data_IF_966453566114
#
_entry.id   IF_966453566114
#
_cell.length_a   1.000
_cell.length_b   1.000
_cell.length_c   1.000
_cell.angle_alpha   90.00
_cell.angle_beta   90.00
_cell.angle_gamma   90.00
#
_symmetry.space_group_name_H-M   'P 1'
#
loop_
_entity.id
_entity.type
_entity.pdbx_description
1 polymer ?
#
# COMPACT_ATOMS: atom_id res chain seq x y z
N UNK A 1 20.53 -60.34 17.11
CA UNK A 1 20.27 -59.87 15.49
C UNK A 1 18.52 -60.04 14.86
N UNK A 2 17.67 -60.08 15.66
CA UNK A 2 15.92 -60.08 15.26
C UNK A 2 15.73 -58.25 14.75
N UNK A 3 16.49 -57.80 15.21
CA UNK A 3 15.69 -55.99 15.33
C UNK A 3 15.85 -55.22 13.81
N UNK A 4 16.66 -55.67 13.27
CA UNK A 4 17.35 -55.34 11.86
C UNK A 4 16.54 -55.42 10.43
N UNK A 5 15.91 -57.24 10.77
CA UNK A 5 15.30 -57.53 9.71
C UNK A 5 14.15 -56.60 10.03
N UNK A 6 13.32 -56.77 10.71
CA UNK A 6 12.13 -56.04 11.65
C UNK A 6 11.76 -54.59 10.41
N UNK A 7 12.94 -54.05 10.83
CA UNK A 7 13.17 -52.96 10.37
C UNK A 7 13.28 -52.52 8.71
N UNK A 8 13.91 -53.57 8.46
CA UNK A 8 13.57 -53.41 7.00
C UNK A 8 12.77 -54.15 6.72
N UNK A 9 11.90 -54.98 6.88
CA UNK A 9 10.68 -55.34 6.74
C UNK A 9 9.78 -54.36 6.27
N UNK A 10 9.79 -53.41 7.30
CA UNK A 10 8.73 -52.28 7.79
C UNK A 10 8.99 -51.24 6.93
N UNK A 11 10.20 -50.51 6.08
CA UNK A 11 10.76 -49.92 5.38
C UNK A 11 10.60 -50.14 3.68
N UNK A 12 10.58 -51.39 3.72
CA UNK A 12 9.98 -52.26 2.18
C UNK A 12 8.51 -51.72 2.33
N UNK A 13 8.04 -51.97 3.24
CA UNK A 13 6.07 -52.22 3.15
C UNK A 13 6.03 -50.85 3.04
N UNK A 14 6.20 -49.93 3.91
CA UNK A 14 5.92 -48.30 3.65
C UNK A 14 6.68 -47.48 2.39
N UNK A 15 7.70 -48.24 1.78
CA UNK A 15 7.99 -47.72 0.12
C UNK A 15 7.61 -47.96 -0.52
N UNK A 16 6.60 -48.90 -0.31
CA UNK A 16 6.13 -49.90 -1.54
C UNK A 16 4.27 -49.17 -1.68
N UNK A 17 3.91 -48.89 -0.06
CA UNK A 17 2.54 -48.30 0.21
C UNK A 17 2.90 -46.69 -0.39
N UNK A 18 3.80 -46.01 0.14
CA UNK A 18 3.90 -44.76 -0.58
C UNK A 18 4.15 -44.54 -1.92
N UNK A 19 4.96 -45.23 -2.95
CA UNK A 19 5.04 -45.53 -4.22
C UNK A 19 3.39 -45.94 -4.19
N UNK A 20 3.00 -47.08 -4.18
CA UNK A 20 1.73 -46.89 -4.85
C UNK A 20 0.20 -45.97 -4.53
N UNK A 21 0.78 -45.00 -3.67
CA UNK A 21 -0.12 -43.99 -3.13
C UNK A 21 0.22 -42.49 -3.62
N UNK A 22 1.64 -42.74 -3.89
CA UNK A 22 2.22 -41.50 -4.36
C UNK A 22 1.88 -40.77 -5.94
N UNK A 23 1.34 -42.03 -6.82
CA UNK A 23 0.70 -41.24 -8.34
C UNK A 23 -0.48 -40.46 -8.06
N UNK A 24 -1.99 -41.36 -7.28
CA UNK A 24 -3.09 -41.64 -6.78
C UNK A 24 -3.32 -39.83 -6.14
N UNK A 25 -2.16 -39.68 -5.22
CA UNK A 25 -2.02 -38.36 -4.24
C UNK A 25 -1.29 -37.01 -5.29
N UNK A 26 -0.57 -37.51 -6.03
CA UNK A 26 0.33 -36.65 -7.48
C UNK A 26 -1.62 -35.84 -8.36
N UNK A 27 -1.81 -37.50 -8.49
CA UNK A 27 -3.12 -37.03 -9.63
C UNK A 27 -4.17 -36.08 -9.12
N UNK A 28 -4.96 -36.26 -7.74
CA UNK A 28 -5.76 -35.68 -6.39
C UNK A 28 -5.03 -34.52 -6.87
N UNK A 29 -3.95 -34.18 -5.95
CA UNK A 29 -3.24 -32.76 -5.96
C UNK A 29 -3.29 -31.84 -7.55
N UNK A 30 -3.45 -32.44 -8.75
CA UNK A 30 -3.20 -32.24 -9.96
C UNK A 30 -4.38 -32.07 -10.37
N UNK A 31 -5.27 -32.64 -10.01
CA UNK A 31 -6.74 -32.46 -10.30
C UNK A 31 -7.31 -31.37 -9.01
N UNK A 32 -7.24 -31.34 -8.29
CA UNK A 32 -7.75 -29.94 -7.08
C UNK A 32 -6.60 -28.67 -7.81
N UNK A 33 -5.92 -28.43 -8.32
CA UNK A 33 -4.98 -27.76 -8.39
C UNK A 33 -6.02 -27.28 -10.18
N UNK A 34 -6.00 -28.13 -10.60
CA UNK A 34 -6.86 -27.74 -11.69
C UNK A 34 -8.84 -27.41 -11.95
N UNK A 35 -9.07 -27.82 -11.23
CA UNK A 35 -10.30 -27.59 -10.91
C UNK A 35 -9.73 -26.20 -10.14
N UNK A 36 -9.49 -25.95 -8.95
CA UNK A 36 -9.46 -24.80 -8.56
C UNK A 36 -8.41 -23.61 -9.70
N UNK A 37 -7.59 -23.61 -10.50
CA UNK A 37 -7.33 -22.86 -11.77
C UNK A 37 -9.25 -22.38 -12.71
N UNK A 38 -9.39 -23.64 -12.82
CA UNK A 38 -10.21 -23.76 -13.73
C UNK A 38 -11.82 -22.90 -12.82
N UNK A 39 -11.91 -23.13 -11.52
CA UNK A 39 -13.26 -22.64 -10.95
C UNK A 39 -13.03 -20.81 -11.17
N UNK A 40 -11.52 -20.37 -10.88
CA UNK A 40 -10.62 -19.14 -10.43
C UNK A 40 -11.16 -18.61 -12.43
N UNK A 41 -10.98 -18.88 -13.14
CA UNK A 41 -10.21 -18.68 -14.63
C UNK A 41 -12.52 -18.99 -15.01
N UNK A 42 -13.15 -19.75 -14.64
CA UNK A 42 -14.87 -19.22 -14.89
C UNK A 42 -15.91 -18.81 -13.83
N UNK A 43 -15.16 -17.88 -13.23
CA UNK A 43 -15.86 -17.14 -11.66
C UNK A 43 -16.71 -15.99 -12.84
N UNK A 44 -17.77 -16.09 -13.35
CA UNK A 44 -17.68 -14.45 -14.02
C UNK A 44 -17.77 -13.43 -13.51
N UNK A 45 -17.23 -12.62 -14.08
CA UNK A 45 -17.33 -10.86 -13.79
C UNK A 45 -18.40 -10.51 -13.29
N UNK A 46 -19.05 -9.77 -12.05
CA UNK A 46 -20.24 -9.28 -11.87
C UNK A 46 -20.09 -7.84 -12.93
N UNK A 47 -18.79 -7.49 -12.92
CA UNK A 47 -18.77 -5.72 -13.83
C UNK A 47 -18.44 -6.68 -15.03
N UNK A 48 -18.47 -7.30 -15.36
CA UNK A 48 -17.42 -7.47 -17.43
C UNK A 48 -18.41 -6.34 -18.44
N UNK A 49 -19.76 -5.96 -17.83
CA UNK A 49 -20.11 -5.22 -18.65
C UNK A 49 -19.72 -3.99 -18.66
N UNK A 50 -18.83 -3.28 -17.64
CA UNK A 50 -18.20 -2.22 -17.12
C UNK A 50 -17.47 -2.24 -18.07
N UNK A 51 -17.00 -0.80 -18.81
CA UNK A 51 -15.61 -0.37 -19.79
C UNK A 51 -14.61 -0.34 -18.64
N UNK A 52 -13.54 -0.91 -19.38
CA UNK A 52 -12.37 -0.90 -18.87
C UNK A 52 -11.03 0.59 -19.24
N UNK A 53 -10.64 1.46 -18.85
CA UNK A 53 -9.95 2.16 -19.81
C UNK A 53 -8.48 2.12 -20.06
N UNK A 54 -8.08 2.63 -21.05
CA UNK A 54 -6.26 2.26 -21.26
C UNK A 54 -6.46 1.38 -22.31
N UNK A 55 -6.87 1.29 -23.18
CA UNK A 55 -6.98 0.64 -24.55
C UNK A 55 -6.98 -1.06 -24.63
N UNK A 56 -6.63 -1.55 -25.99
CA UNK A 56 -6.13 -3.22 -25.87
C UNK A 56 -4.89 -3.27 -25.13
N UNK A 57 -5.23 -4.91 -24.53
CA UNK A 57 -3.93 -5.19 -23.51
C UNK A 57 -4.46 -6.16 -22.61
N UNK A 58 -3.91 -7.08 -22.15
CA UNK A 58 -4.21 -7.53 -20.36
C UNK A 58 -3.83 -6.80 -19.52
N UNK A 59 -4.43 -6.65 -18.21
CA UNK A 59 -4.65 -6.29 -16.88
C UNK A 59 -2.99 -5.86 -16.75
N UNK A 60 -2.13 -6.91 -16.68
CA UNK A 60 -0.91 -6.92 -16.59
C UNK A 60 -0.30 -5.94 -17.12
N UNK A 61 -0.34 -5.52 -18.66
CA UNK A 61 -0.02 -4.37 -19.07
C UNK A 61 -0.35 -2.69 -18.52
N UNK A 62 -1.03 -3.07 -18.37
CA UNK A 62 -2.29 -1.35 -18.42
C UNK A 62 -1.81 -1.62 -17.04
N UNK A 63 -1.28 -2.51 -15.93
CA UNK A 63 -0.77 -1.92 -14.16
C UNK A 63 0.54 -1.46 -14.48
N UNK A 64 1.14 -2.13 -15.16
CA UNK A 64 2.73 -1.53 -15.68
C UNK A 64 2.70 -0.20 -16.09
N UNK A 65 2.27 -0.30 -17.24
CA UNK A 65 1.94 1.66 -17.64
C UNK A 65 1.51 2.55 -16.42
N UNK A 66 0.48 1.86 -15.96
CA UNK A 66 -0.25 2.64 -14.31
C UNK A 66 1.37 3.06 -13.54
N UNK A 67 1.86 2.24 -13.35
CA UNK A 67 3.27 2.03 -12.22
C UNK A 67 3.91 3.10 -13.24
N UNK A 68 4.24 3.19 -14.60
CA UNK A 68 5.03 3.64 -15.52
C UNK A 68 4.72 5.25 -15.11
N UNK A 69 4.26 5.65 -14.15
CA UNK A 69 3.27 7.07 -14.78
C UNK A 69 2.21 7.99 -15.09
N UNK A 70 1.62 6.70 -16.49
CA UNK A 70 0.49 7.02 -17.38
C UNK A 70 -1.08 6.74 -16.43
N UNK A 71 -0.76 6.70 -14.63
CA UNK A 71 -2.06 6.32 -14.11
C UNK A 71 -3.30 7.93 -14.16
N UNK A 72 -2.46 8.87 -14.40
CA UNK A 72 -3.64 10.46 -14.96
C UNK A 72 -4.28 10.21 -16.02
N UNK A 73 -3.51 9.44 -17.20
CA UNK A 73 -3.79 10.07 -18.28
C UNK A 73 -5.07 9.03 -18.26
N UNK A 74 -4.92 7.68 -17.47
CA UNK A 74 -5.94 6.43 -17.62
C UNK A 74 -7.60 7.48 -17.13
N UNK A 75 -7.05 8.22 -15.82
CA UNK A 75 -8.78 8.92 -15.19
C UNK A 75 -9.06 9.93 -16.31
N UNK A 76 -8.39 10.50 -16.72
CA UNK A 76 -8.60 11.83 -17.70
C UNK A 76 -9.06 11.01 -19.00
N UNK A 77 -8.75 9.89 -19.82
CA UNK A 77 -9.42 9.58 -20.74
C UNK A 77 -10.84 9.01 -20.44
N UNK A 78 -10.88 8.26 -19.11
CA UNK A 78 -12.03 7.72 -18.66
C UNK A 78 -13.18 8.67 -18.28
N UNK A 79 -12.52 9.60 -18.12
CA UNK A 79 -13.32 10.57 -17.56
C UNK A 79 -14.12 11.42 -19.03
N UNK A 80 -13.07 11.34 -20.07
CA UNK A 80 -13.55 12.15 -21.05
C UNK A 80 -14.45 11.04 -22.11
N UNK A 81 -14.43 9.61 -21.83
CA UNK A 81 -15.45 8.69 -22.67
C UNK A 81 -16.58 8.59 -21.80
N UNK A 82 -16.60 8.48 -20.40
CA UNK A 82 -17.71 7.87 -19.42
C UNK A 82 -18.13 9.02 -18.40
N UNK A 83 -17.93 10.18 -18.81
CA UNK A 83 -18.34 11.08 -17.83
C UNK A 83 -19.01 10.70 -17.13
N UNK A 84 -20.80 10.46 -17.41
CA UNK A 84 -21.56 10.29 -17.09
C UNK A 84 -22.36 8.54 -16.47
N UNK A 85 -20.93 7.75 -16.70
CA UNK A 85 -21.10 6.30 -16.91
C UNK A 85 -20.21 5.80 -15.73
N UNK A 86 -20.50 4.70 -15.25
CA UNK A 86 -19.67 3.95 -14.66
C UNK A 86 -17.88 3.43 -15.76
N UNK A 87 -17.05 3.45 -14.93
CA UNK A 87 -15.85 2.95 -16.03
C UNK A 87 -14.62 2.10 -15.09
N UNK A 88 -14.11 1.57 -15.60
CA UNK A 88 -12.55 0.46 -14.50
C UNK A 88 -11.61 0.90 -14.89
N UNK A 89 -10.71 1.41 -14.18
CA UNK A 89 -9.18 1.49 -14.19
C UNK A 89 -8.51 0.21 -13.70
N UNK A 90 -7.48 -0.13 -14.46
CA UNK A 90 -6.74 -0.77 -13.94
C UNK A 90 -5.16 -0.34 -13.17
N UNK A 91 -5.34 -0.20 -11.91
CA UNK A 91 -4.72 0.39 -10.77
C UNK A 91 -4.17 -0.86 -10.22
N UNK A 92 -2.53 -0.59 -9.64
CA UNK A 92 -1.76 -1.51 -8.84
C UNK A 92 -2.34 -2.39 -7.54
N UNK A 93 -3.56 -1.92 -7.61
CA UNK A 93 -4.48 -2.82 -6.34
C UNK A 93 -4.35 -4.31 -7.27
N UNK A 94 -5.26 -4.46 -5.95
CA UNK A 94 -5.72 -6.17 -6.28
C UNK A 94 -6.94 -6.23 -7.55
N UNK A 95 -7.43 -5.25 -7.45
CA UNK A 95 -8.69 -5.38 -8.71
C UNK A 95 -9.20 -3.99 -9.23
N UNK A 96 -9.34 -4.21 -9.99
CA UNK A 96 -9.72 -2.57 -11.26
C UNK A 96 -10.36 -1.69 -10.30
N UNK A 97 -10.16 -0.73 -10.11
CA UNK A 97 -10.66 0.71 -9.55
C UNK A 97 -11.75 0.62 -10.34
N UNK A 98 -12.98 1.38 -10.08
CA UNK A 98 -14.32 1.43 -10.45
C UNK A 98 -14.62 3.04 -10.25
N UNK A 99 -14.34 3.42 -11.06
CA UNK A 99 -14.48 5.24 -11.46
C UNK A 99 -16.48 5.49 -11.13
N UNK A 100 -16.70 5.71 -10.55
CA UNK A 100 -18.61 6.53 -10.14
C UNK A 100 -18.38 7.49 -10.45
N UNK A 101 -19.21 8.36 -11.40
CA UNK A 101 -20.09 9.82 -11.48
C UNK A 101 -20.29 10.36 -10.37
N UNK A 102 -19.89 11.45 -10.10
CA UNK A 102 -20.13 12.34 -8.76
C UNK A 102 -21.87 12.54 -8.74
N UNK A 103 -22.79 12.40 -9.55
CA UNK A 103 -24.00 11.93 -9.10
C UNK A 103 -24.44 10.96 -7.93
N UNK A 104 -23.72 9.98 -7.71
CA UNK A 104 -24.01 8.63 -7.14
C UNK A 104 -23.26 9.32 -5.37
N UNK A 105 -22.44 10.32 -5.70
CA UNK A 105 -22.30 10.20 -3.83
C UNK A 105 -22.94 10.60 -3.34
N UNK A 106 -24.14 11.26 -3.12
CA UNK A 106 -25.10 10.94 -2.09
C UNK A 106 -25.39 10.01 -1.79
N UNK A 107 -25.58 9.11 -2.45
CA UNK A 107 -26.16 7.59 -2.12
C UNK A 107 -25.12 6.73 -1.66
N UNK A 108 -23.67 6.90 -1.93
CA UNK A 108 -22.76 6.08 -2.23
C UNK A 108 -22.19 6.55 0.01
N UNK A 109 -22.39 7.83 0.19
CA UNK A 109 -22.03 8.53 1.35
C UNK A 109 -22.54 7.89 2.61
N UNK A 110 -23.77 7.28 2.25
CA UNK A 110 -24.94 6.42 3.12
C UNK A 110 -24.87 5.42 3.48
N UNK A 111 -24.06 4.78 2.64
CA UNK A 111 -23.61 3.19 2.68
C UNK A 111 -22.99 3.09 4.05
N UNK A 112 -23.27 1.65 4.64
CA UNK A 112 -22.39 1.11 5.69
C UNK A 112 -21.20 0.52 4.84
N UNK A 113 -20.24 0.85 6.12
CA UNK A 113 -18.81 0.31 6.60
C UNK A 113 -18.46 -0.58 5.95
N UNK A 114 -19.52 -1.95 5.66
CA UNK A 114 -19.39 -3.23 5.45
C UNK A 114 -19.77 -2.93 4.09
N UNK A 115 -20.55 -2.44 3.49
CA UNK A 115 -20.63 -2.21 2.00
C UNK A 115 -19.65 -1.68 1.17
N UNK A 116 -19.17 -0.50 1.87
CA UNK A 116 -18.16 0.19 1.42
C UNK A 116 -17.13 1.14 2.84
N UNK A 117 -16.37 0.43 2.78
CA UNK A 117 -15.09 0.97 3.20
C UNK A 117 -13.97 1.63 3.15
N UNK A 118 -13.80 2.56 4.10
CA UNK A 118 -12.49 3.71 3.80
C UNK A 118 -11.31 2.54 4.57
N UNK A 119 -11.72 1.86 5.96
CA UNK A 119 -10.42 1.07 6.29
C UNK A 119 -9.98 0.01 5.17
N UNK A 120 -10.31 -0.36 4.89
CA UNK A 120 -10.25 -1.67 3.87
C UNK A 120 -9.59 -1.03 2.90
N UNK A 121 -9.81 0.04 2.03
CA UNK A 121 -9.25 0.73 0.75
C UNK A 121 -7.61 1.24 1.21
N UNK A 122 -7.65 1.56 2.68
CA UNK A 122 -6.66 2.07 3.15
C UNK A 122 -5.37 1.13 3.49
N UNK A 123 -5.81 -0.13 4.16
CA UNK A 123 -5.17 -1.83 4.26
C UNK A 123 -4.70 -2.44 3.20
N UNK A 124 -5.66 -2.08 1.57
CA UNK A 124 -5.27 -2.62 0.74
C UNK A 124 -4.13 -1.71 -0.20
N UNK A 125 -4.77 -0.75 0.13
CA UNK A 125 -3.45 0.20 -0.36
C UNK A 125 -2.22 0.70 0.24
N UNK A 126 -2.13 0.51 1.00
CA UNK A 126 -0.53 0.81 1.99
C UNK A 126 -0.01 -0.69 2.38
N UNK A 127 -0.93 -1.18 1.99
CA UNK A 127 -0.01 -2.95 1.35
C UNK A 127 0.50 -3.43 3.50
N UNK A 128 -0.62 -3.00 4.20
CA UNK A 128 -0.63 -3.18 5.68
C UNK A 128 0.47 -4.52 5.81
N UNK A 129 -0.52 -5.63 5.49
CA UNK A 129 0.49 -7.28 5.82
C UNK A 129 1.62 -6.77 5.48
N UNK A 130 2.46 -5.92 4.47
CA UNK A 130 3.80 -6.22 4.21
C UNK A 130 4.20 -4.77 5.03
N UNK A 131 4.08 -3.85 4.94
CA UNK A 131 4.45 -2.69 5.83
C UNK A 131 4.22 -2.78 7.46
N UNK A 132 3.37 -3.15 7.76
CA UNK A 132 3.05 -3.32 9.48
C UNK A 132 2.61 -2.30 9.86
N UNK A 133 1.97 -1.13 9.26
CA UNK A 133 1.56 0.14 9.42
C UNK A 133 0.01 0.11 10.34
N UNK A 134 -0.02 0.36 11.67
CA UNK A 134 -0.74 0.72 12.29
C UNK A 134 -2.32 1.22 11.37
N UNK A 135 -2.92 0.48 10.87
CA UNK A 135 -4.44 2.18 9.76
C UNK A 135 -5.58 1.96 10.55
N UNK A 136 -5.83 0.70 11.62
CA UNK A 136 -7.23 0.77 12.21
C UNK A 136 -6.81 1.54 13.56
N UNK A 137 -7.37 2.60 13.77
CA UNK A 137 -7.22 3.55 14.79
C UNK A 137 -8.07 4.34 14.83
N UNK A 138 -9.52 4.66 15.18
CA UNK A 138 -10.44 5.01 15.58
C UNK A 138 -10.03 6.31 16.43
N UNK A 139 -9.13 5.93 17.23
CA UNK A 139 -8.28 7.23 18.08
C UNK A 139 -7.89 8.62 17.30
N UNK A 140 -7.40 8.00 15.96
CA UNK A 140 -6.50 9.09 14.74
C UNK A 140 -7.88 10.31 14.58
N UNK A 141 -8.78 9.68 14.08
CA UNK A 141 -9.99 10.37 13.66
C UNK A 141 -10.32 11.34 14.41
N UNK A 142 -10.71 10.97 15.91
CA UNK A 142 -11.79 11.16 16.78
C UNK A 142 -10.71 12.33 17.34
N UNK A 143 -9.12 12.25 17.26
CA UNK A 143 -8.12 13.09 18.03
C UNK A 143 -8.23 14.78 16.80
N UNK A 144 -8.12 14.49 15.24
CA UNK A 144 -8.53 14.76 14.63
C UNK A 144 -9.30 15.48 15.03
N UNK A 145 -10.86 15.24 14.98
CA UNK A 145 -11.84 16.40 15.08
C UNK A 145 -12.19 16.87 16.45
N UNK A 146 -11.65 16.06 17.34
CA UNK A 146 -12.42 16.32 18.79
C UNK A 146 -11.10 17.40 19.64
N UNK A 147 -9.70 17.29 18.80
CA UNK A 147 -8.38 18.23 19.61
C UNK A 147 -8.11 18.82 18.49
N UNK A 148 -7.52 18.61 17.42
CA UNK A 148 -6.98 19.20 16.49
C UNK A 148 -7.81 20.49 15.75
N UNK A 149 -8.68 19.69 15.30
CA UNK A 149 -9.32 20.92 14.24
C UNK A 149 -9.99 22.43 15.29
N UNK A 150 -10.67 22.46 16.52
CA UNK A 150 -10.60 23.17 17.27
C UNK A 150 -9.36 23.74 18.11
N UNK A 151 -8.09 23.53 18.07
CA UNK A 151 -6.74 24.10 18.39
C UNK A 151 -6.45 24.79 17.40
N UNK A 152 -6.68 24.48 16.06
CA UNK A 152 -5.96 25.88 14.97
C UNK A 152 -5.95 26.95 14.80
N UNK A 153 -6.95 27.61 15.26
CA UNK A 153 -6.96 29.19 16.01
C UNK A 153 -5.54 29.28 16.57
N UNK A 154 -5.68 28.84 18.05
CA UNK A 154 -4.30 28.50 18.58
C UNK A 154 -3.32 28.79 18.17
N UNK A 155 -3.12 27.25 17.65
CA UNK A 155 -2.03 26.80 17.01
C UNK A 155 -1.19 27.48 15.76
N UNK A 156 -2.00 28.49 14.97
CA UNK A 156 -1.80 28.91 13.54
C UNK A 156 -0.69 29.61 13.92
N UNK A 157 -0.88 30.63 15.55
CA UNK A 157 0.42 31.51 15.52
C UNK A 157 1.90 30.97 15.60
N UNK A 158 1.63 30.03 16.20
CA UNK A 158 3.17 29.47 16.38
C UNK A 158 3.71 28.50 14.98
N UNK A 159 2.01 27.96 14.71
CA UNK A 159 3.05 27.25 13.41
C UNK A 159 3.64 28.43 12.50
N UNK A 160 2.82 29.35 12.20
CA UNK A 160 3.50 30.62 11.27
C UNK A 160 4.60 30.97 11.61
N UNK A 161 5.04 30.91 13.32
CA UNK A 161 6.45 31.63 13.92
C UNK A 161 7.58 30.45 13.29
N UNK A 162 6.73 29.32 13.59
CA UNK A 162 8.22 28.20 13.51
C UNK A 162 8.36 27.89 11.74
N UNK A 163 6.75 28.47 11.17
CA UNK A 163 8.04 28.22 9.43
C UNK A 163 8.41 29.01 8.65
N UNK A 164 8.11 30.55 9.64
CA UNK A 164 9.71 31.49 9.15
C UNK A 164 10.87 31.31 10.04
N UNK A 165 10.99 30.60 11.00
CA UNK A 165 12.23 30.26 11.46
C UNK A 165 12.83 29.39 10.14
N UNK A 166 12.36 28.00 10.38
CA UNK A 166 12.42 26.84 9.64
C UNK A 166 13.27 27.11 7.99
N UNK A 167 11.84 28.45 7.43
CA UNK A 167 12.55 28.90 5.79
C UNK A 167 13.62 29.81 6.33
N UNK A 168 14.53 30.28 7.32
CA UNK A 168 15.21 31.06 7.88
C UNK A 168 16.72 30.05 7.67
N UNK A 169 16.58 29.05 8.64
CA UNK A 169 17.44 27.82 8.67
C UNK A 169 17.92 26.99 6.94
N UNK A 170 16.46 26.68 6.41
CA UNK A 170 16.73 25.56 5.45
C UNK A 170 16.81 26.44 4.15
N UNK A 171 16.78 27.72 3.63
CA UNK A 171 17.02 28.43 2.59
C UNK A 171 18.29 29.37 2.99
N UNK A 172 19.29 29.60 1.85
CA UNK A 172 20.02 30.48 1.73
C UNK A 172 19.16 32.27 2.20
N UNK A 173 20.56 32.63 3.25
CA UNK A 173 20.30 34.00 3.40
C UNK A 173 20.97 35.38 2.89
N UNK A 174 20.25 35.16 1.08
CA UNK A 174 21.18 35.85 0.58
C UNK A 174 20.44 37.11 -0.46
N UNK A 175 20.67 38.13 -0.44
CA UNK A 175 20.20 38.79 -1.51
C UNK A 175 20.49 38.71 -3.40
N UNK A 176 21.35 37.97 -3.37
CA UNK A 176 21.34 37.54 -4.86
C UNK A 176 20.65 35.84 -4.72
N UNK A 177 19.96 35.92 -6.15
CA UNK A 177 19.27 34.55 -6.33
C UNK A 177 20.45 33.59 -6.69
N UNK A 178 20.34 32.41 -5.60
CA UNK A 178 20.38 31.55 -6.04
C UNK A 178 19.87 29.71 -5.95
N UNK A 179 19.96 28.99 -6.64
CA UNK A 179 19.40 27.63 -6.88
C UNK A 179 19.29 26.97 -5.80
N UNK A 180 18.22 26.36 -5.09
CA UNK A 180 18.33 25.04 -4.15
C UNK A 180 17.42 23.98 -4.65
N UNK A 181 17.20 23.08 -4.16
CA UNK A 181 16.80 21.78 -4.10
C UNK A 181 15.15 22.12 -3.08
N UNK A 182 13.98 22.75 -3.89
CA UNK A 182 12.87 22.96 -3.35
C UNK A 182 12.75 22.17 -2.30
N UNK A 183 11.98 20.92 -3.25
CA UNK A 183 11.32 19.38 -2.76
C UNK A 183 12.06 19.35 -1.07
N UNK A 184 13.36 19.10 -1.26
CA UNK A 184 14.46 18.23 0.05
C UNK A 184 14.22 19.51 1.19
N UNK A 185 13.78 21.14 0.96
CA UNK A 185 14.06 22.41 1.83
C UNK A 185 12.54 22.10 2.27
N UNK A 186 11.84 21.87 1.37
CA UNK A 186 9.85 21.92 1.98
C UNK A 186 10.02 20.63 3.31
N UNK A 187 10.67 19.72 2.75
CA UNK A 187 10.27 18.14 3.83
C UNK A 187 11.14 18.77 5.00
N UNK A 188 12.25 19.02 4.98
CA UNK A 188 12.41 19.77 6.38
C UNK A 188 11.82 20.71 6.88
N UNK A 189 10.93 21.75 6.18
CA UNK A 189 10.43 22.56 6.89
C UNK A 189 8.80 22.14 7.42
N UNK A 190 8.30 21.38 6.54
CA UNK A 190 6.94 20.75 7.07
C UNK A 190 7.41 19.85 8.27
N UNK A 191 8.79 19.09 7.99
CA UNK A 191 8.71 18.29 9.17
C UNK A 191 9.07 19.11 10.46
N UNK A 192 9.33 20.22 10.54
CA UNK A 192 9.57 20.75 11.73
C UNK A 192 8.68 21.66 12.22
N UNK A 193 7.64 22.31 11.18
CA UNK A 193 6.56 22.80 11.32
C UNK A 193 5.43 22.21 12.01
N UNK A 194 5.35 20.64 11.39
CA UNK A 194 4.61 19.62 12.21
C UNK A 194 5.19 18.82 13.83
N UNK A 195 6.83 19.17 13.63
CA UNK A 195 7.11 18.50 14.83
C UNK A 195 6.77 19.69 16.28
N UNK A 196 6.68 20.90 15.65
CA UNK A 196 6.33 21.91 16.23
C UNK A 196 4.78 21.65 17.25
N UNK A 197 3.58 21.15 16.54
CA UNK A 197 2.33 20.89 17.02
C UNK A 197 2.53 19.74 17.71
N UNK A 198 3.18 18.53 17.37
CA UNK A 198 3.01 17.41 17.85
C UNK A 198 3.76 17.00 19.46
N UNK A 199 5.54 17.21 18.90
CA UNK A 199 6.31 16.62 20.18
C UNK A 199 6.91 17.67 20.74
N UNK A 200 6.66 19.25 19.97
CA UNK A 200 6.51 20.48 20.85
C UNK A 200 8.47 21.42 20.67
N UNK A 201 8.22 22.16 21.14
CA UNK A 201 9.49 23.10 20.41
C UNK A 201 10.83 22.51 20.67
N UNK A 202 11.25 21.71 21.44
CA UNK A 202 12.27 21.33 21.89
C UNK A 202 12.76 20.13 21.28
N UNK A 203 11.92 19.16 20.70
CA UNK A 203 12.13 17.87 19.57
C UNK A 203 11.98 18.28 18.17
N UNK A 204 11.16 19.20 18.22
CA UNK A 204 10.82 20.08 16.55
C UNK A 204 12.10 19.94 15.30
N UNK A 205 13.08 20.54 16.26
CA UNK A 205 13.98 20.73 15.33
C UNK A 205 15.15 20.04 15.18
N UNK A 206 15.17 18.98 15.99
CA UNK A 206 16.22 18.06 16.11
C UNK A 206 16.71 16.99 15.00
N UNK A 207 17.84 16.73 14.61
CA UNK A 207 17.77 16.05 13.14
C UNK A 207 17.44 14.48 13.12
N UNK A 208 17.57 13.74 14.26
CA UNK A 208 17.13 12.82 14.60
C UNK A 208 15.31 12.59 14.23
N UNK A 209 14.64 13.86 14.79
CA UNK A 209 12.50 13.22 14.33
C UNK A 209 12.94 14.00 13.17
N UNK A 210 13.28 14.90 12.47
CA UNK A 210 13.67 15.53 11.07
C UNK A 210 13.73 13.90 9.99
N UNK A 211 15.23 13.65 10.34
CA UNK A 211 15.47 12.40 9.61
C UNK A 211 13.76 11.31 9.37
N UNK A 212 14.19 11.05 10.67
CA UNK A 212 12.96 9.66 11.09
C UNK A 212 11.92 9.87 10.08
N UNK A 213 11.02 11.55 10.25
CA UNK A 213 9.83 11.59 10.02
C UNK A 213 9.75 11.81 8.45
N UNK A 214 10.94 12.31 7.87
CA UNK A 214 11.15 12.07 6.04
C UNK A 214 11.25 11.05 5.53
N UNK A 215 12.19 10.17 6.08
CA UNK A 215 12.69 9.42 5.62
C UNK A 215 12.03 7.63 5.95
N UNK A 216 11.33 7.82 7.05
CA UNK A 216 10.34 6.69 7.12
C UNK A 216 9.34 6.80 6.22
N UNK A 217 8.78 8.10 5.98
CA UNK A 217 7.61 8.26 5.46
C UNK A 217 8.23 7.95 3.49
N UNK A 218 9.33 8.18 3.28
CA UNK A 218 9.80 7.83 1.82
C UNK A 218 10.06 6.22 2.32
N UNK A 219 10.75 5.34 2.81
CA UNK A 219 10.77 4.51 2.90
C UNK A 219 9.30 3.38 3.22
N UNK A 220 8.19 3.84 3.35
CA UNK A 220 7.07 3.31 3.83
C UNK A 220 6.13 3.50 2.30
N UNK A 221 6.58 4.37 1.52
CA UNK A 221 5.83 4.71 0.47
C UNK A 221 6.55 3.81 -0.97
N UNK A 222 7.79 3.90 -0.69
CA UNK A 222 8.90 2.87 -1.36
C UNK A 222 8.35 1.43 -1.66
N UNK A 223 8.12 1.07 -0.34
CA UNK A 223 7.89 -0.29 0.20
C UNK A 223 6.05 -0.37 -0.37
N UNK A 224 5.61 0.49 -0.32
CA UNK A 224 4.29 -0.16 -1.01
C UNK A 224 4.22 -0.10 -1.88
N UNK A 225 4.87 0.64 -3.11
CA UNK A 225 5.20 0.89 -4.22
C UNK A 225 5.59 -0.51 -4.88
N UNK A 226 6.56 -0.89 -4.43
CA UNK A 226 7.28 -2.24 -5.06
C UNK A 226 6.51 -3.24 -4.40
N UNK A 227 5.95 -3.28 -3.13
CA UNK A 227 4.86 -4.75 -2.74
C UNK A 227 4.22 -4.70 -4.10
N UNK A 228 3.39 -3.07 -4.51
CA UNK A 228 2.48 -3.02 -5.29
C UNK A 228 2.46 -3.89 -6.16
N UNK A 229 3.43 -4.05 -7.32
CA UNK A 229 4.06 -4.33 -8.30
C UNK A 229 4.03 -5.75 -8.22
N UNK A 230 4.26 -6.43 -7.00
CA UNK A 230 4.24 -8.09 -7.20
C UNK A 230 3.17 -8.66 -7.85
N UNK A 231 3.23 -9.44 -8.56
CA UNK A 231 1.91 -9.92 -8.81
C UNK A 231 1.60 -10.99 -7.68
N UNK A 232 -0.04 -10.94 -6.88
CA UNK A 232 -0.48 -11.21 -6.40
C UNK A 232 -0.51 -12.42 -5.70
N UNK A 233 -0.11 -13.94 -6.18
CA UNK A 233 -0.23 -14.79 -5.43
C UNK A 233 1.39 -14.75 -5.04
N UNK A 234 2.83 -14.23 -5.57
CA UNK A 234 4.23 -14.08 -5.72
C UNK A 234 3.93 -13.51 -4.44
N UNK A 235 3.41 -12.11 -3.87
CA UNK A 235 3.60 -11.33 -3.02
C UNK A 235 3.78 -11.90 -1.17
N UNK A 236 3.31 -12.80 -1.16
CA UNK A 236 3.21 -13.43 0.17
C UNK A 236 4.68 -13.67 0.37
N UNK A 237 5.55 -14.19 -0.80
CA UNK A 237 6.94 -15.01 -0.28
C UNK A 237 7.90 -13.71 -0.40
N UNK A 238 7.63 -13.10 -2.13
CA UNK A 238 8.95 -12.12 -2.67
C UNK A 238 8.40 -10.82 -1.18
N UNK A 239 7.56 -10.44 -1.28
CA UNK A 239 7.29 -8.48 0.10
C UNK A 239 8.25 -9.40 0.71
N UNK A 240 8.26 -10.34 1.70
CA UNK A 240 9.40 -10.20 2.69
C UNK A 240 10.85 -10.38 2.78
N UNK A 241 11.57 -10.61 1.43
CA UNK A 241 12.96 -10.76 0.75
C UNK A 241 13.34 -9.00 0.30
N UNK A 242 12.75 -8.40 -0.28
CA UNK A 242 12.32 -7.02 -0.67
C UNK A 242 13.24 -6.55 0.15
N UNK A 243 14.70 -5.52 -0.43
CA UNK A 243 15.23 -4.97 0.51
C UNK A 243 14.52 -3.61 1.03
N UNK A 244 13.73 -3.00 0.11
CA UNK A 244 12.90 -1.77 0.83
C UNK A 244 11.72 -2.20 1.77
N UNK A 245 11.13 -3.49 1.83
CA UNK A 245 10.35 -3.80 3.60
C UNK A 245 11.40 -3.88 4.38
N UNK A 246 12.80 -4.43 4.29
CA UNK A 246 13.63 -5.17 5.33
C UNK A 246 13.96 -3.71 5.97
N UNK A 247 14.38 -2.60 4.74
CA UNK A 247 14.52 -1.04 5.09
C UNK A 247 13.48 -0.62 5.91
N UNK A 248 12.70 -0.22 5.80
CA UNK A 248 11.00 -0.23 6.51
C UNK A 248 11.55 -1.06 7.74
N UNK A 249 10.99 -2.20 7.52
CA UNK A 249 10.88 -3.39 8.95
C UNK A 249 12.16 -2.78 9.91
N UNK A 250 13.52 -2.02 9.67
CA UNK A 250 14.82 -2.02 10.34
C UNK A 250 14.67 -0.72 11.12
N UNK A 251 13.98 0.49 10.19
CA UNK A 251 13.87 1.82 10.50
C UNK A 251 12.43 2.13 11.60
N UNK A 252 11.54 0.98 11.63
CA UNK A 252 10.61 0.40 12.79
C UNK A 252 11.18 0.42 14.10
N UNK A 253 12.12 -0.53 13.78
CA UNK A 253 12.81 -1.29 14.82
C UNK A 253 13.85 -0.34 15.76
N UNK A 254 14.19 0.37 14.97
CA UNK A 254 15.18 1.49 15.18
C UNK A 254 14.41 2.43 16.35
N UNK A 255 13.24 2.61 15.91
CA UNK A 255 12.14 3.68 16.70
C UNK A 255 11.50 2.97 17.89
N UNK A 256 11.15 2.02 18.25
CA UNK A 256 10.59 1.10 19.08
C UNK A 256 12.07 0.86 20.63
#
# INVERSE_FOLDING_TARGET
>A
MANVTEALASSGVFDQYLSKHLPAATAGFVFILFAWLAQSFFKNDPLANVPVVGGQGGAWKKRKEFAAGKGSDYYIEGYRKFKDSIFRVSTLRKRDTICVPPKYLPELRKLPDDVLSFDEAIHESMQVKYTKIESDTPLVVHTVKASLTPALPRLNALISDEVVESMRLELPQSTEWTEVNINAKLLRIIAMASGRVFIGPELCRDERYIDASINYTIDLMTAVHVVAFLPGPLRPILARFLPEVKQLNRRIAEAE
#
